data_IF_992420829264
#
_entry.id   IF_992420829264
#
_cell.length_a   1.000
_cell.length_b   1.000
_cell.length_c   1.000
_cell.angle_alpha   90.00
_cell.angle_beta   90.00
_cell.angle_gamma   90.00
#
_symmetry.space_group_name_H-M   'P 1'
#
loop_
_entity.id
_entity.type
_entity.pdbx_description
1 polymer ?
#
# COMPACT_ATOMS: atom_id res chain seq x y z
N UNK A 1 -26.50 42.64 -15.88
CA UNK A 1 -27.98 43.42 -16.40
C UNK A 1 -27.98 43.56 -17.52
N UNK A 2 -28.61 43.05 -18.24
CA UNK A 2 -29.28 43.26 -19.55
C UNK A 2 -30.71 43.40 -19.48
N UNK A 3 -31.55 43.81 -20.29
CA UNK A 3 -32.90 43.64 -19.86
C UNK A 3 -33.10 42.98 -20.98
N UNK A 4 -33.76 41.89 -20.62
CA UNK A 4 -34.13 40.70 -21.24
C UNK A 4 -35.69 40.83 -21.17
N UNK A 5 -36.09 41.01 -20.50
CA UNK A 5 -37.20 41.93 -20.35
C UNK A 5 -38.33 43.21 -21.79
N UNK A 6 -37.33 43.74 -22.04
CA UNK A 6 -37.23 44.68 -22.93
C UNK A 6 -37.87 43.76 -24.76
N UNK A 7 -37.14 42.34 -24.68
CA UNK A 7 -37.57 42.02 -26.45
C UNK A 7 -38.98 41.51 -26.03
N UNK A 8 -38.58 40.95 -24.76
CA UNK A 8 -40.20 40.29 -24.58
C UNK A 8 -41.50 41.15 -24.65
N UNK A 9 -41.12 42.02 -24.26
CA UNK A 9 -42.53 42.97 -24.46
C UNK A 9 -42.81 43.38 -25.77
N UNK A 10 -41.39 43.96 -26.57
CA UNK A 10 -40.96 43.73 -27.93
C UNK A 10 -41.90 42.84 -29.07
N UNK A 11 -42.15 41.44 -28.55
CA UNK A 11 -42.49 39.93 -29.08
C UNK A 11 -43.87 39.99 -28.76
N UNK A 12 -44.65 40.31 -27.75
CA UNK A 12 -45.63 40.53 -27.53
C UNK A 12 -46.28 41.41 -28.03
N UNK A 13 -46.52 42.85 -28.64
CA UNK A 13 -46.79 43.93 -29.29
C UNK A 13 -47.09 43.18 -30.77
N UNK A 14 -46.05 42.57 -31.62
CA UNK A 14 -46.04 42.50 -32.76
C UNK A 14 -46.76 40.91 -32.85
N UNK A 15 -48.44 41.16 -33.04
CA UNK A 15 -48.94 39.62 -32.77
C UNK A 15 -48.76 38.62 -33.75
N UNK A 16 -48.70 37.14 -32.99
CA UNK A 16 -48.84 36.37 -33.63
C UNK A 16 -48.35 36.07 -35.35
N UNK A 17 -47.30 35.91 -35.10
CA UNK A 17 -46.12 35.03 -36.29
C UNK A 17 -44.85 35.07 -35.93
N UNK A 18 -44.66 33.62 -35.48
CA UNK A 18 -43.07 33.65 -34.68
C UNK A 18 -42.45 33.89 -36.24
N UNK A 19 -41.56 34.58 -37.01
CA UNK A 19 -40.80 34.59 -38.12
C UNK A 19 -39.74 33.56 -38.00
N UNK A 20 -39.28 32.38 -38.89
CA UNK A 20 -38.42 31.36 -38.84
C UNK A 20 -36.70 32.01 -38.62
N UNK A 21 -37.02 33.16 -38.88
CA UNK A 21 -35.60 34.10 -38.34
C UNK A 21 -35.07 34.34 -36.79
N UNK A 22 -35.92 34.42 -36.14
CA UNK A 22 -36.01 34.33 -34.41
C UNK A 22 -35.50 33.47 -33.39
N UNK A 23 -35.92 32.09 -34.32
CA UNK A 23 -35.56 30.80 -33.62
C UNK A 23 -34.47 31.02 -33.02
N UNK A 24 -32.80 31.38 -33.65
CA UNK A 24 -31.66 31.22 -32.93
C UNK A 24 -31.52 32.25 -31.86
N UNK A 25 -32.64 32.72 -31.64
CA UNK A 25 -32.00 33.94 -30.23
C UNK A 25 -32.35 32.87 -29.12
N UNK A 26 -33.15 31.71 -28.96
CA UNK A 26 -32.97 30.60 -28.08
C UNK A 26 -32.25 30.12 -27.96
N UNK A 27 -31.07 29.93 -28.77
CA UNK A 27 -29.63 29.87 -28.13
C UNK A 27 -29.16 30.86 -27.08
N UNK A 28 -29.64 31.68 -27.01
CA UNK A 28 -29.23 32.59 -25.79
C UNK A 28 -29.16 31.71 -24.54
N UNK A 29 -30.56 31.34 -24.34
CA UNK A 29 -30.65 30.32 -23.36
C UNK A 29 -29.52 28.72 -22.67
N UNK A 30 -27.93 28.73 -24.14
CA UNK A 30 -27.85 27.83 -24.25
C UNK A 30 -26.10 28.43 -23.30
N UNK A 31 -26.37 30.16 -22.98
CA UNK A 31 -25.32 30.78 -21.74
C UNK A 31 -25.56 30.12 -20.81
N UNK A 32 -26.43 29.56 -20.30
CA UNK A 32 -26.91 29.44 -18.78
C UNK A 32 -25.84 27.93 -18.41
N UNK A 33 -25.25 27.69 -19.46
CA UNK A 33 -24.17 26.43 -19.14
C UNK A 33 -23.02 26.92 -18.62
N UNK A 34 -22.85 28.11 -18.37
CA UNK A 34 -21.39 29.24 -17.66
C UNK A 34 -21.90 28.55 -16.52
N UNK A 35 -23.35 27.81 -16.02
CA UNK A 35 -23.59 27.80 -14.75
C UNK A 35 -22.63 26.19 -14.02
N UNK A 36 -22.36 25.89 -15.20
CA UNK A 36 -21.56 24.04 -15.38
C UNK A 36 -20.47 25.25 -14.83
N UNK A 37 -19.70 25.81 -15.37
CA UNK A 37 -18.74 26.61 -15.05
C UNK A 37 -18.46 26.72 -13.65
N UNK A 38 -20.06 26.98 -12.99
CA UNK A 38 -20.16 27.26 -11.52
C UNK A 38 -19.87 26.24 -10.83
N UNK A 39 -19.97 25.01 -11.19
CA UNK A 39 -19.21 23.64 -10.57
C UNK A 39 -17.61 23.89 -10.40
N UNK A 40 -17.21 24.74 -10.80
CA UNK A 40 -15.76 24.85 -10.31
C UNK A 40 -15.49 25.39 -8.96
N UNK A 41 -16.34 25.81 -7.89
CA UNK A 41 -16.52 26.33 -6.90
C UNK A 41 -16.53 24.90 -5.94
N UNK A 42 -17.11 23.54 -6.46
CA UNK A 42 -17.44 22.34 -5.69
C UNK A 42 -16.13 21.82 -5.95
N UNK A 43 -15.28 22.11 -7.14
CA UNK A 43 -13.79 21.55 -7.31
C UNK A 43 -12.54 21.94 -6.59
N UNK A 44 -12.94 22.68 -5.23
CA UNK A 44 -12.11 23.23 -3.84
C UNK A 44 -12.54 22.28 -2.92
N UNK A 45 -13.27 21.45 -3.44
CA UNK A 45 -13.02 20.38 -1.92
C UNK A 45 -12.88 19.64 -2.36
N UNK A 46 -11.64 18.89 -1.40
CA UNK A 46 -9.99 17.87 -1.42
C UNK A 46 -11.00 16.12 -2.01
N UNK A 47 -11.98 16.18 -1.48
CA UNK A 47 -12.55 14.88 -1.89
C UNK A 47 -12.60 14.12 -3.33
N UNK A 48 -12.28 14.94 -4.17
CA UNK A 48 -12.47 14.40 -5.60
C UNK A 48 -11.24 15.05 -6.44
N UNK A 49 -10.88 13.54 -6.90
CA UNK A 49 -9.61 13.84 -8.28
C UNK A 49 -9.72 15.03 -9.07
N UNK A 50 -9.33 15.48 -9.39
CA UNK A 50 -8.95 17.28 -10.36
C UNK A 50 -8.82 16.56 -11.72
N UNK A 51 -8.16 15.46 -12.04
CA UNK A 51 -8.08 14.75 -13.15
C UNK A 51 -9.27 13.84 -13.68
N UNK A 52 -10.25 13.21 -12.75
CA UNK A 52 -11.36 12.65 -12.74
C UNK A 52 -12.59 13.68 -13.33
N UNK A 53 -12.68 15.23 -12.55
CA UNK A 53 -13.41 16.11 -13.07
C UNK A 53 -13.31 16.55 -14.32
N UNK A 54 -12.09 16.91 -15.03
CA UNK A 54 -11.68 17.24 -15.88
C UNK A 54 -11.88 16.52 -17.11
N UNK A 55 -12.37 15.58 -16.60
CA UNK A 55 -12.60 13.91 -17.66
C UNK A 55 -13.59 14.17 -18.02
N UNK A 56 -14.70 14.19 -16.98
CA UNK A 56 -16.38 14.59 -16.61
C UNK A 56 -16.45 15.53 -17.61
N UNK A 57 -15.93 16.93 -17.08
CA UNK A 57 -16.18 17.87 -18.11
C UNK A 57 -15.91 17.70 -19.32
N UNK A 58 -15.27 17.07 -20.26
CA UNK A 58 -14.78 16.95 -21.26
C UNK A 58 -15.74 15.91 -21.76
N UNK A 59 -16.25 15.17 -21.01
CA UNK A 59 -17.48 14.63 -21.85
C UNK A 59 -18.81 15.21 -22.30
N UNK A 60 -19.39 16.16 -20.75
CA UNK A 60 -20.29 17.35 -20.72
C UNK A 60 -19.98 18.02 -22.51
N UNK A 61 -19.21 18.26 -22.81
CA UNK A 61 -18.84 19.45 -23.65
C UNK A 61 -18.80 18.56 -24.86
N UNK A 62 -18.64 17.04 -25.03
CA UNK A 62 -18.28 16.34 -26.17
C UNK A 62 -20.25 15.68 -26.24
N UNK A 63 -20.31 15.43 -25.52
CA UNK A 63 -22.52 15.52 -25.67
C UNK A 63 -23.43 16.43 -26.19
N UNK A 64 -23.09 17.85 -25.49
CA UNK A 64 -23.15 19.07 -26.32
C UNK A 64 -23.06 19.27 -27.63
N UNK A 65 -22.14 19.05 -27.82
CA UNK A 65 -21.49 19.23 -29.29
C UNK A 65 -22.11 17.90 -29.88
N UNK A 66 -22.28 17.13 -29.70
CA UNK A 66 -22.83 15.66 -30.63
C UNK A 66 -24.53 16.39 -30.74
N UNK A 67 -25.05 17.05 -29.39
CA UNK A 67 -26.38 17.49 -29.80
C UNK A 67 -26.83 18.58 -30.47
N UNK A 68 -25.80 19.85 -30.44
CA UNK A 68 -25.85 20.56 -31.09
C UNK A 68 -25.37 20.60 -33.33
N UNK A 69 -24.43 19.77 -33.43
CA UNK A 69 -24.01 19.03 -34.59
C UNK A 69 -25.15 18.67 -35.16
N UNK A 70 -25.62 17.35 -34.45
CA UNK A 70 -26.90 16.68 -35.12
C UNK A 70 -28.16 17.47 -35.44
N UNK A 71 -28.74 18.31 -34.36
CA UNK A 71 -29.29 19.58 -34.95
C UNK A 71 -29.10 20.30 -35.96
N UNK A 72 -28.04 20.80 -36.06
CA UNK A 72 -27.81 21.77 -37.39
C UNK A 72 -27.61 20.92 -38.47
N UNK A 73 -27.16 19.55 -38.59
CA UNK A 73 -27.42 18.72 -39.35
C UNK A 73 -28.60 18.34 -40.21
N UNK A 74 -29.79 17.94 -39.50
CA UNK A 74 -31.35 18.01 -39.49
C UNK A 74 -31.50 19.20 -40.35
N UNK A 75 -31.29 20.59 -39.61
CA UNK A 75 -31.66 21.82 -39.99
C UNK A 75 -31.10 22.08 -41.87
N UNK A 76 -30.05 21.87 -41.91
CA UNK A 76 -29.05 21.61 -43.26
C UNK A 76 -30.19 20.77 -44.46
N UNK A 77 -29.73 19.50 -43.76
CA UNK A 77 -30.12 18.86 -44.83
C UNK A 77 -31.74 17.94 -45.26
N UNK A 78 -32.45 19.90 -44.80
CA UNK A 78 -33.89 19.84 -45.33
C UNK A 78 -35.07 18.76 -45.14
N UNK A 79 -35.51 18.08 -44.03
CA UNK A 79 -36.10 17.28 -43.52
C UNK A 79 -36.31 16.06 -44.20
N UNK A 80 -35.50 15.51 -45.23
CA UNK A 80 -35.15 14.02 -45.27
C UNK A 80 -36.12 14.06 -46.60
N UNK A 81 -36.26 15.00 -47.65
CA UNK A 81 -37.06 15.72 -49.24
C UNK A 81 -36.22 14.34 -49.98
N UNK A 82 -35.36 13.79 -50.07
CA UNK A 82 -34.51 13.07 -51.05
C UNK A 82 -33.55 12.16 -50.29
N UNK A 83 -33.52 10.95 -51.10
CA UNK A 83 -32.85 9.70 -50.31
C UNK A 83 -31.10 9.83 -51.33
N UNK A 84 -30.52 10.32 -50.27
CA UNK A 84 -28.85 10.44 -50.78
C UNK A 84 -28.35 9.65 -49.75
N UNK A 85 -28.40 8.76 -49.21
CA UNK A 85 -27.76 7.98 -47.91
C UNK A 85 -27.12 8.81 -47.04
N UNK A 86 -26.96 10.27 -47.13
CA UNK A 86 -26.55 11.16 -46.11
C UNK A 86 -26.68 11.91 -45.33
N UNK A 87 -27.56 12.56 -46.12
CA UNK A 87 -29.00 13.23 -45.17
C UNK A 87 -30.02 12.78 -44.59
N UNK A 88 -30.60 13.25 -44.03
CA UNK A 88 -32.02 12.59 -42.76
C UNK A 88 -32.87 11.99 -43.80
N UNK A 89 -32.91 10.64 -43.29
CA UNK A 89 -33.87 9.48 -44.32
C UNK A 89 -34.89 9.86 -44.74
N UNK A 90 -35.68 9.91 -45.77
CA UNK A 90 -37.03 9.98 -46.39
C UNK A 90 -37.91 9.28 -45.93
N UNK A 91 -37.62 8.02 -45.44
CA UNK A 91 -38.83 7.30 -44.47
C UNK A 91 -38.45 8.10 -43.37
N UNK A 92 -38.22 9.22 -42.77
CA UNK A 92 -38.34 9.59 -41.53
C UNK A 92 -38.67 11.13 -41.28
N UNK A 93 -39.34 11.39 -42.69
CA UNK A 93 -39.68 12.78 -42.97
C UNK A 93 -41.23 12.40 -41.93
N UNK A 94 -42.08 11.60 -42.11
CA UNK A 94 -43.04 11.35 -41.25
C UNK A 94 -42.95 11.01 -39.99
N UNK A 95 -41.43 10.82 -39.54
CA UNK A 95 -41.85 10.11 -38.19
C UNK A 95 -42.10 10.88 -37.10
N UNK A 96 -42.02 10.33 -35.99
CA UNK A 96 -41.46 11.08 -34.29
C UNK A 96 -40.57 11.82 -34.32
N UNK A 97 -40.69 12.71 -33.78
CA UNK A 97 -39.89 13.96 -33.30
C UNK A 97 -38.59 13.02 -32.06
N UNK A 98 -38.33 11.93 -31.83
CA UNK A 98 -37.99 11.18 -31.54
C UNK A 98 -36.74 10.19 -32.03
N UNK A 99 -37.61 9.47 -33.21
CA UNK A 99 -36.91 8.93 -33.99
C UNK A 99 -36.06 10.06 -35.13
N UNK A 100 -36.51 11.33 -35.14
CA UNK A 100 -35.32 12.31 -35.79
C UNK A 100 -34.89 12.96 -35.47
N UNK A 101 -34.71 12.88 -33.98
CA UNK A 101 -33.45 13.13 -32.93
C UNK A 101 -32.52 11.99 -32.73
N UNK A 102 -32.72 11.03 -32.69
CA UNK A 102 -32.10 9.87 -32.36
C UNK A 102 -31.15 9.58 -34.04
N UNK A 103 -31.67 9.62 -34.98
CA UNK A 103 -31.11 9.69 -36.40
C UNK A 103 -30.05 10.93 -36.33
N UNK A 104 -30.06 12.01 -35.93
CA UNK A 104 -29.79 13.13 -35.91
C UNK A 104 -28.42 13.06 -34.57
N UNK A 105 -28.24 12.30 -34.09
CA UNK A 105 -27.68 12.03 -32.29
C UNK A 105 -26.94 10.84 -33.03
N UNK A 106 -27.24 9.81 -33.80
CA UNK A 106 -26.55 8.61 -34.41
C UNK A 106 -25.35 9.61 -35.44
N UNK A 107 -25.62 10.40 -36.48
CA UNK A 107 -24.60 10.76 -37.43
C UNK A 107 -23.88 11.68 -36.75
N UNK A 108 -24.21 12.76 -35.43
CA UNK A 108 -22.98 13.38 -35.01
C UNK A 108 -21.86 12.41 -34.48
N UNK A 109 -22.83 11.13 -34.19
CA UNK A 109 -22.03 10.19 -33.13
C UNK A 109 -21.08 9.37 -34.17
N UNK A 110 -21.37 9.21 -35.12
CA UNK A 110 -20.87 8.43 -36.51
C UNK A 110 -19.66 9.09 -36.99
N UNK A 111 -20.00 10.27 -37.72
CA UNK A 111 -19.16 11.53 -37.95
C UNK A 111 -17.92 11.30 -37.37
N UNK A 112 -17.67 11.85 -36.04
CA UNK A 112 -16.79 12.16 -34.88
C UNK A 112 -15.66 11.14 -35.16
N UNK A 113 -16.68 9.82 -34.37
CA UNK A 113 -15.97 8.11 -34.46
C UNK A 113 -15.42 7.42 -35.12
N UNK A 114 -14.91 8.26 -36.27
CA UNK A 114 -14.44 7.86 -37.72
C UNK A 114 -15.25 6.35 -38.29
N UNK A 115 -16.45 6.25 -37.60
CA UNK A 115 -17.63 5.48 -38.25
C UNK A 115 -18.06 5.94 -39.81
N UNK A 116 -17.48 5.23 -41.16
CA UNK A 116 -17.64 5.88 -42.24
C UNK A 116 -19.06 5.89 -42.76
N UNK A 117 -19.59 7.27 -43.24
CA UNK A 117 -20.84 7.69 -43.27
C UNK A 117 -20.50 7.82 -44.59
N UNK A 118 -21.68 7.13 -45.61
CA UNK A 118 -21.30 7.75 -47.29
C UNK A 118 -21.16 9.63 -47.62
N UNK A 119 -20.37 9.29 -48.70
CA UNK A 119 -20.07 11.28 -48.96
C UNK A 119 -21.15 11.34 -49.14
N UNK A 120 -21.96 12.43 -48.75
CA UNK A 120 -22.85 13.08 -49.62
C UNK A 120 -22.85 13.74 -51.42
N UNK A 121 -23.94 13.20 -51.73
CA UNK A 121 -24.07 13.92 -53.60
C UNK A 121 -23.93 15.67 -53.77
N UNK A 122 -22.73 15.26 -54.37
CA UNK A 122 -21.74 16.83 -54.85
C UNK A 122 -22.73 17.41 -55.73
N UNK A 123 -23.60 16.70 -56.18
CA UNK A 123 -24.02 17.00 -57.24
C UNK A 123 -25.80 17.74 -57.11
N UNK A 124 -25.86 18.26 -56.11
CA UNK A 124 -26.79 18.81 -55.14
C UNK A 124 -26.77 20.14 -54.93
N UNK A 125 -27.21 21.35 -54.55
CA UNK A 125 -26.81 22.73 -54.03
C UNK A 125 -27.02 22.38 -52.32
N UNK A 126 -27.47 21.61 -52.22
CA UNK A 126 -27.14 21.82 -50.53
C UNK A 126 -26.25 20.50 -50.08
N UNK A 127 -25.75 19.84 -51.06
CA UNK A 127 -24.38 18.68 -51.04
C UNK A 127 -23.46 19.64 -50.91
N UNK A 128 -23.00 21.01 -51.11
CA UNK A 128 -22.03 21.49 -50.64
C UNK A 128 -21.76 22.04 -49.26
N UNK A 129 -22.95 22.60 -48.88
CA UNK A 129 -23.24 22.59 -47.63
C UNK A 129 -23.06 21.49 -46.73
N UNK A 130 -23.85 20.60 -47.06
CA UNK A 130 -23.84 19.28 -45.78
C UNK A 130 -22.36 18.96 -45.62
N UNK A 131 -21.31 19.37 -46.50
CA UNK A 131 -19.78 18.80 -46.93
C UNK A 131 -18.75 19.46 -46.08
N UNK A 132 -19.24 20.59 -46.31
CA UNK A 132 -18.52 21.95 -45.68
C UNK A 132 -18.33 21.96 -44.12
N UNK A 133 -19.83 21.74 -43.44
CA UNK A 133 -20.39 21.84 -42.62
C UNK A 133 -19.76 20.45 -41.50
N UNK A 134 -19.90 19.08 -42.28
CA UNK A 134 -19.33 17.89 -41.86
C UNK A 134 -17.69 17.95 -41.81
N UNK A 135 -17.12 18.50 -42.70
CA UNK A 135 -15.82 18.36 -42.33
C UNK A 135 -15.49 19.78 -41.24
N UNK A 136 -16.12 20.97 -41.63
CA UNK A 136 -16.05 21.34 -39.86
C UNK A 136 -16.18 20.57 -38.61
N UNK A 137 -17.57 19.40 -38.67
CA UNK A 137 -17.34 18.90 -37.27
C UNK A 137 -16.65 17.45 -37.00
N UNK A 138 -16.13 17.04 -38.19
CA UNK A 138 -15.21 16.42 -38.08
C UNK A 138 -13.83 16.79 -37.37
N UNK A 139 -12.86 18.10 -38.24
CA UNK A 139 -12.52 18.76 -37.62
C UNK A 139 -12.42 19.10 -35.95
N UNK A 140 -13.42 20.10 -35.99
CA UNK A 140 -13.90 19.60 -34.35
C UNK A 140 -13.62 18.37 -33.35
N UNK A 141 -14.16 17.41 -33.98
CA UNK A 141 -14.54 16.03 -33.16
C UNK A 141 -13.21 15.74 -33.44
N UNK A 142 -12.18 15.70 -33.80
CA UNK A 142 -11.13 15.17 -33.64
C UNK A 142 -10.08 16.21 -32.52
N UNK A 143 -10.68 16.55 -32.67
CA UNK A 143 -9.99 17.69 -31.83
C UNK A 143 -10.21 17.39 -30.00
N UNK A 144 -11.86 17.44 -29.84
CA UNK A 144 -12.46 16.50 -28.59
C UNK A 144 -11.97 15.23 -28.32
N UNK A 145 -11.54 14.25 -29.63
CA UNK A 145 -11.37 13.03 -29.36
C UNK A 145 -9.65 13.26 -28.72
N UNK A 146 -8.51 13.98 -29.07
CA UNK A 146 -7.53 14.16 -29.08
C UNK A 146 -7.55 14.94 -27.17
N UNK A 147 -8.46 15.55 -27.18
CA UNK A 147 -8.55 16.08 -25.27
C UNK A 147 -9.22 15.00 -24.73
N UNK A 148 -9.71 14.42 -24.79
CA UNK A 148 -10.77 13.17 -24.20
C UNK A 148 -9.04 11.93 -24.11
N UNK A 149 -8.70 11.46 -24.91
CA UNK A 149 -7.71 10.93 -24.68
C UNK A 149 -7.01 11.22 -23.70
N UNK A 150 -6.12 12.74 -24.04
CA UNK A 150 -4.94 12.94 -22.98
C UNK A 150 -5.77 13.24 -21.72
N UNK A 151 -6.90 13.31 -21.28
CA UNK A 151 -7.78 13.61 -19.64
C UNK A 151 -7.93 12.19 -19.43
N UNK A 152 -8.37 11.21 -20.34
CA UNK A 152 -8.04 9.74 -20.04
C UNK A 152 -6.89 9.24 -19.68
N UNK A 153 -5.34 9.64 -20.23
CA UNK A 153 -4.38 9.54 -19.86
C UNK A 153 -3.98 9.94 -18.60
N UNK A 154 -4.39 11.56 -18.56
CA UNK A 154 -3.90 11.89 -17.20
C UNK A 154 -4.78 11.38 -15.48
N UNK A 155 -5.76 10.62 -16.13
CA UNK A 155 -6.45 10.07 -15.25
C UNK A 155 -5.44 8.20 -15.02
N UNK A 156 -5.44 7.98 -15.32
CA UNK A 156 -4.68 6.73 -15.51
C UNK A 156 -2.99 7.09 -14.62
N UNK A 157 -2.32 7.87 -15.10
CA UNK A 157 -1.38 8.47 -14.02
C UNK A 157 -1.78 9.11 -12.96
N UNK A 158 -2.67 9.37 -12.84
CA UNK A 158 -3.03 9.67 -11.17
C UNK A 158 -3.35 8.44 -10.45
N UNK A 159 -4.04 7.64 -10.76
CA UNK A 159 -4.04 6.33 -9.99
C UNK A 159 -2.91 5.62 -9.65
N UNK A 160 -1.90 5.53 -10.47
CA UNK A 160 -0.71 4.84 -10.41
C UNK A 160 0.34 5.92 -10.30
N UNK A 161 0.45 7.29 -9.82
CA UNK A 161 0.86 8.15 -9.27
C UNK A 161 2.08 7.55 -8.01
N UNK A 162 1.27 7.32 -7.11
CA UNK A 162 1.79 6.51 -6.25
C UNK A 162 2.71 5.33 -6.19
N UNK A 163 2.87 4.72 -7.07
CA UNK A 163 2.89 3.08 -7.41
C UNK A 163 4.16 3.49 -8.42
N UNK A 164 4.05 4.61 -9.16
CA UNK A 164 5.03 5.01 -10.58
C UNK A 164 6.12 6.00 -9.52
N UNK A 165 6.04 6.99 -8.23
CA UNK A 165 7.07 7.15 -7.87
C UNK A 165 8.02 6.05 -6.64
N UNK A 166 7.15 5.08 -6.55
CA UNK A 166 8.23 4.25 -5.62
C UNK A 166 8.53 3.51 -5.84
N UNK A 167 8.11 3.15 -7.37
CA UNK A 167 9.35 2.19 -8.40
C UNK A 167 10.55 2.71 -9.20
N UNK A 168 10.37 4.56 -8.88
CA UNK A 168 11.43 5.21 -9.93
C UNK A 168 12.16 5.48 -8.60
N UNK A 169 11.94 5.20 -7.04
CA UNK A 169 12.98 5.46 -5.81
C UNK A 169 13.46 4.24 -6.08
N UNK A 170 12.84 3.36 -5.77
CA UNK A 170 13.50 1.81 -6.03
C UNK A 170 14.75 1.50 -6.81
N UNK A 171 14.77 1.79 -8.23
CA UNK A 171 14.98 1.97 -9.54
C UNK A 171 16.26 2.89 -9.18
N UNK A 172 16.35 4.14 -8.18
CA UNK A 172 17.27 4.71 -8.49
C UNK A 172 18.40 4.21 -7.34
N UNK A 173 17.97 3.65 -6.07
CA UNK A 173 18.58 3.14 -5.26
C UNK A 173 19.36 1.65 -5.66
N UNK A 174 18.97 0.77 -6.26
CA UNK A 174 19.35 -0.43 -7.14
C UNK A 174 20.57 0.15 -7.92
N UNK A 175 20.22 1.30 -8.79
CA UNK A 175 21.26 1.85 -9.85
C UNK A 175 22.82 2.61 -8.92
N UNK A 176 22.14 3.03 -7.56
CA UNK A 176 23.10 3.53 -6.58
C UNK A 176 24.15 2.58 -6.18
N UNK A 177 23.26 1.05 -6.17
CA UNK A 177 23.90 -0.04 -5.54
C UNK A 177 24.72 -0.40 -6.15
N UNK A 178 24.49 -0.74 -7.73
CA UNK A 178 25.08 -1.31 -8.54
C UNK A 178 26.56 -0.37 -9.17
N UNK A 179 26.24 0.76 -9.13
CA UNK A 179 27.33 1.70 -8.85
C UNK A 179 28.62 1.82 -7.97
N UNK A 180 27.86 1.07 -6.74
CA UNK A 180 29.30 1.19 -5.53
C UNK A 180 29.54 -0.82 -5.75
N UNK A 181 28.89 -1.47 -6.68
CA UNK A 181 29.99 -2.65 -6.73
C UNK A 181 28.85 -3.60 -5.49
N UNK A 182 27.92 -3.69 -4.96
CA UNK A 182 27.24 -4.02 -3.61
C UNK A 182 26.97 -5.33 -4.15
N UNK A 183 27.24 -6.58 -3.67
CA UNK A 183 26.88 -7.96 -3.82
C UNK A 183 25.44 -8.19 -3.97
N UNK A 184 24.81 -9.11 -4.86
CA UNK A 184 23.71 -9.96 -4.63
C UNK A 184 22.60 -9.82 -3.55
N UNK A 185 23.40 -10.36 -2.58
CA UNK A 185 22.94 -10.76 -1.36
C UNK A 185 22.66 -9.36 -0.63
N UNK A 186 23.33 -8.25 -0.33
CA UNK A 186 23.27 -7.10 0.26
C UNK A 186 22.24 -6.66 -0.16
N UNK A 187 22.32 -6.12 -1.70
CA UNK A 187 20.98 -5.95 -2.36
C UNK A 187 19.72 -6.22 -2.48
N UNK A 188 19.88 -7.51 -2.68
CA UNK A 188 18.35 -7.85 -2.26
C UNK A 188 17.90 -7.77 -0.81
N UNK A 189 18.36 -7.53 0.22
CA UNK A 189 18.10 -7.04 2.07
C UNK A 189 18.07 -5.88 1.80
N UNK A 190 19.14 -4.62 1.02
CA UNK A 190 18.18 -3.37 0.61
C UNK A 190 16.83 -3.33 0.29
N UNK A 191 16.99 -3.58 -0.77
CA UNK A 191 15.64 -3.99 -1.40
C UNK A 191 14.33 -4.60 -0.71
N UNK A 192 14.78 -5.15 -0.06
CA UNK A 192 13.25 -5.85 0.87
C UNK A 192 12.82 -4.74 1.58
N UNK A 193 14.00 -4.15 2.56
CA UNK A 193 13.82 -3.03 3.41
C UNK A 193 13.07 -2.09 2.77
N UNK A 194 13.45 -1.40 2.18
CA UNK A 194 12.22 -0.37 1.10
C UNK A 194 11.45 -0.85 0.78
N UNK A 195 11.06 -1.90 0.33
CA UNK A 195 9.42 -2.92 -0.18
C UNK A 195 8.70 -2.87 1.46
N UNK A 196 9.27 -3.06 2.28
CA UNK A 196 8.47 -3.55 3.76
C UNK A 196 8.10 -1.84 4.46
N UNK A 197 9.10 -1.18 4.47
CA UNK A 197 9.06 0.22 4.80
C UNK A 197 7.46 0.81 3.90
N UNK A 198 7.90 0.61 3.03
CA UNK A 198 6.63 1.38 1.89
C UNK A 198 5.26 0.48 1.79
N UNK A 199 5.29 -0.81 2.17
CA UNK A 199 4.03 -1.64 2.61
C UNK A 199 3.79 -1.33 4.10
N UNK A 200 4.87 -1.13 5.18
CA UNK A 200 4.01 -0.93 6.41
C UNK A 200 3.83 0.44 6.61
N UNK A 201 4.74 1.25 6.86
CA UNK A 201 4.02 2.89 7.31
C UNK A 201 3.59 3.03 6.24
N UNK A 202 2.62 2.85 5.28
CA UNK A 202 1.45 3.55 4.59
C UNK A 202 1.38 5.03 4.78
N UNK A 203 2.16 5.47 3.71
CA UNK A 203 2.44 6.63 3.17
C UNK A 203 3.53 7.22 3.53
N UNK A 204 4.30 7.61 2.27
CA UNK A 204 4.91 8.69 1.56
C UNK A 204 4.72 9.89 2.22
N UNK A 205 3.83 10.40 3.31
CA UNK A 205 4.12 11.15 3.78
C UNK A 205 4.50 11.79 4.92
N UNK A 206 4.98 10.54 5.90
CA UNK A 206 5.64 10.47 6.75
C UNK A 206 7.15 10.96 6.92
N UNK A 207 7.77 11.17 5.96
CA UNK A 207 8.79 11.61 5.35
C UNK A 207 9.07 12.70 4.91
N UNK A 208 7.95 13.52 3.90
CA UNK A 208 7.90 14.60 3.29
C UNK A 208 6.96 16.01 4.14
N UNK A 209 6.24 15.24 4.97
CA UNK A 209 5.26 16.02 5.36
C UNK A 209 5.43 16.12 7.54
N UNK A 210 6.20 15.45 7.83
CA UNK A 210 6.99 15.57 9.13
C UNK A 210 8.36 16.84 9.03
N UNK A 211 9.09 17.09 8.18
CA UNK A 211 9.98 18.29 7.90
C UNK A 211 8.98 19.41 8.04
N UNK A 212 8.18 19.50 7.26
CA UNK A 212 7.36 20.55 6.98
C UNK A 212 6.41 21.02 7.83
N UNK A 213 5.93 20.40 8.77
CA UNK A 213 5.43 20.83 9.89
C UNK A 213 5.76 21.19 11.02
N UNK A 214 4.91 22.72 11.46
CA UNK A 214 5.28 23.64 12.72
C UNK A 214 5.79 22.32 13.59
N UNK A 215 6.91 23.01 14.80
CA UNK A 215 7.35 22.03 15.88
C UNK A 215 6.17 21.72 16.85
N UNK A 216 5.68 22.52 16.81
CA UNK A 216 4.21 22.37 17.60
C UNK A 216 3.47 21.11 17.29
N UNK A 217 3.01 20.95 16.27
CA UNK A 217 2.26 20.04 15.61
C UNK A 217 2.85 18.51 15.35
N UNK A 218 3.99 18.66 15.07
CA UNK A 218 4.98 17.51 15.24
C UNK A 218 4.94 16.67 16.89
N UNK A 219 5.31 17.77 17.80
CA UNK A 219 5.11 16.99 19.33
C UNK A 219 3.74 16.43 19.39
N UNK A 220 2.30 17.61 19.07
CA UNK A 220 1.27 16.59 19.19
C UNK A 220 1.39 15.76 18.41
N UNK A 221 1.15 15.20 16.98
CA UNK A 221 1.34 14.12 16.40
C UNK A 221 2.37 12.89 17.14
N UNK A 222 3.21 13.36 17.55
CA UNK A 222 4.35 12.38 18.30
C UNK A 222 3.58 11.38 19.29
N UNK A 223 2.87 12.25 19.91
CA UNK A 223 2.25 12.30 21.37
C UNK A 223 0.81 11.29 21.07
N UNK A 224 0.15 11.52 19.93
CA UNK A 224 -0.90 10.85 19.71
C UNK A 224 -0.30 9.73 19.33
N UNK A 225 0.60 9.36 18.45
CA UNK A 225 0.90 8.19 17.93
C UNK A 225 1.72 7.17 19.06
N UNK A 226 2.40 7.55 20.29
CA UNK A 226 2.83 6.86 20.89
C UNK A 226 2.48 6.62 22.25
N UNK A 227 1.70 7.67 23.07
CA UNK A 227 0.68 7.26 24.12
C UNK A 227 0.49 5.77 24.44
N UNK A 228 -0.01 5.62 23.80
CA UNK A 228 -1.09 4.09 23.99
C UNK A 228 0.09 3.33 24.63
N UNK A 229 1.36 3.19 24.18
CA UNK A 229 2.61 2.64 24.63
C UNK A 229 3.24 2.77 25.99
N UNK A 230 3.69 4.21 25.97
CA UNK A 230 4.15 4.68 27.52
C UNK A 230 2.78 4.34 28.64
N UNK A 231 1.42 4.55 28.26
CA UNK A 231 0.61 4.57 29.57
C UNK A 231 0.28 2.72 30.21
N UNK A 232 0.92 1.74 28.71
CA UNK A 232 0.61 0.29 28.93
C UNK A 232 2.33 -0.03 30.22
N UNK A 233 2.94 0.95 30.10
CA UNK A 233 4.13 0.48 30.58
C UNK A 233 4.27 0.59 32.16
N UNK A 234 4.31 -0.38 33.34
CA UNK A 234 3.80 -0.08 35.15
C UNK A 234 4.91 0.90 35.47
N UNK A 235 6.26 0.91 34.77
CA UNK A 235 7.54 1.97 35.56
C UNK A 235 6.93 3.35 35.26
N UNK A 236 6.60 3.75 33.81
CA UNK A 236 5.93 5.63 33.35
C UNK A 236 4.36 5.62 34.09
N UNK A 237 4.04 4.90 34.73
CA UNK A 237 2.41 5.32 35.36
C UNK A 237 2.59 6.48 36.08
N UNK A 238 3.76 6.32 37.09
CA UNK A 238 3.90 6.98 38.10
C UNK A 238 4.89 8.30 37.71
N UNK A 239 5.36 8.46 36.40
CA UNK A 239 5.59 9.60 35.65
C UNK A 239 4.60 10.60 35.52
N UNK A 240 5.27 12.08 35.71
CA UNK A 240 4.68 13.21 35.43
C UNK A 240 4.30 13.20 34.37
N UNK A 241 2.99 14.13 33.13
CA UNK A 241 3.21 14.30 32.12
C UNK A 241 4.04 14.88 31.28
N UNK A 242 4.60 15.59 31.43
CA UNK A 242 5.81 17.01 30.91
C UNK A 242 6.98 15.86 30.87
N UNK A 243 7.23 15.04 31.63
CA UNK A 243 8.22 14.19 32.05
C UNK A 243 8.28 13.12 30.66
N UNK A 244 6.76 12.39 30.66
CA UNK A 244 6.63 11.42 29.15
C UNK A 244 6.88 12.22 28.35
N UNK A 245 6.46 13.53 27.85
CA UNK A 245 6.12 14.37 26.50
C UNK A 245 7.56 14.58 26.40
N UNK A 246 8.70 14.72 27.12
CA UNK A 246 10.10 15.23 26.77
C UNK A 246 11.05 13.70 26.35
N UNK A 247 10.31 12.69 26.93
CA UNK A 247 11.13 11.22 26.71
C UNK A 247 10.44 11.10 25.13
N UNK A 248 9.30 11.22 24.54
CA UNK A 248 8.29 11.33 23.83
C UNK A 248 9.28 12.08 22.61
N UNK A 249 8.95 13.36 22.66
CA UNK A 249 9.90 14.10 21.73
C UNK A 249 11.74 13.72 21.35
N UNK A 250 12.28 12.86 22.47
CA UNK A 250 13.93 12.41 22.44
C UNK A 250 13.92 10.87 21.44
N UNK A 251 12.65 10.00 21.13
CA UNK A 251 12.61 9.52 20.57
C UNK A 251 12.91 8.79 19.12
N UNK A 252 13.64 8.11 18.87
CA UNK A 252 14.36 7.89 17.30
C UNK A 252 13.45 6.88 16.65
N UNK A 253 12.57 6.60 16.31
CA UNK A 253 12.27 5.95 15.18
C UNK A 253 13.19 4.41 14.42
N UNK A 254 12.83 3.37 14.72
CA UNK A 254 13.99 2.33 14.71
C UNK A 254 13.34 1.34 13.58
N UNK A 255 13.18 0.89 12.91
CA UNK A 255 12.52 -0.76 11.46
C UNK A 255 13.52 -1.24 11.37
N UNK A 256 13.14 -2.83 11.88
CA UNK A 256 14.06 -3.83 11.99
C UNK A 256 12.66 -4.74 11.08
N UNK A 257 13.59 -5.47 9.99
CA UNK A 257 13.05 -6.69 9.20
C UNK A 257 13.05 -8.03 10.55
N UNK A 258 11.87 -8.88 9.58
CA UNK A 258 12.27 -10.40 9.90
C UNK A 258 13.43 -11.18 9.72
N UNK A 259 13.93 -11.29 10.93
CA UNK A 259 15.34 -11.71 11.03
C UNK A 259 16.40 -11.36 11.06
N UNK A 260 16.53 -9.95 10.92
CA UNK A 260 17.31 -8.98 11.64
C UNK A 260 17.94 -9.13 13.90
N UNK A 261 18.80 -9.33 13.26
CA UNK A 261 19.39 -9.42 14.82
C UNK A 261 19.56 -8.28 15.82
N UNK A 262 18.65 -7.61 16.70
CA UNK A 262 18.47 -6.13 16.80
C UNK A 262 19.43 -6.07 18.10
N UNK A 263 19.58 -7.02 18.93
CA UNK A 263 20.55 -6.75 19.97
C UNK A 263 21.66 -8.72 19.99
N UNK A 264 22.51 -8.36 20.37
CA UNK A 264 23.85 -9.61 20.44
C UNK A 264 24.27 -9.11 21.95
N UNK A 265 24.02 -10.71 22.17
CA UNK A 265 25.14 -10.81 23.82
C UNK A 265 26.45 -10.57 23.52
N UNK A 266 27.01 -9.60 24.11
CA UNK A 266 28.82 -9.27 24.09
C UNK A 266 28.42 -7.88 23.49
N UNK A 267 27.57 -7.08 22.70
CA UNK A 267 27.59 -6.12 22.25
C UNK A 267 27.41 -4.76 23.29
N UNK A 268 28.11 -3.70 23.27
CA UNK A 268 27.79 -2.66 23.90
C UNK A 268 26.45 -2.47 24.05
N UNK A 269 25.39 -2.12 25.50
CA UNK A 269 23.96 -1.88 25.26
C UNK A 269 24.24 0.10 25.25
N UNK A 270 23.75 0.09 23.88
CA UNK A 270 23.00 0.96 23.00
C UNK A 270 21.64 1.87 23.45
N UNK A 271 20.91 1.42 24.34
CA UNK A 271 20.33 2.21 25.02
C UNK A 271 18.95 1.41 24.86
N UNK A 272 17.81 1.64 25.67
CA UNK A 272 16.54 0.92 25.69
C UNK A 272 15.50 0.83 24.40
N UNK A 273 15.02 -0.23 24.14
CA UNK A 273 13.86 0.09 23.04
C UNK A 273 12.69 -0.12 23.54
N UNK A 274 11.56 0.18 22.63
CA UNK A 274 10.26 -0.21 23.04
C UNK A 274 9.45 -0.36 21.60
N UNK A 275 8.99 -1.86 22.17
CA UNK A 275 8.45 -2.39 20.36
C UNK A 275 7.10 -1.48 20.45
N UNK A 276 6.67 -0.97 19.59
CA UNK A 276 5.42 0.00 19.09
C UNK A 276 4.92 -1.13 18.54
N UNK A 277 5.07 -1.85 17.40
CA UNK A 277 4.35 -2.81 16.60
C UNK A 277 5.53 -4.29 16.12
N UNK A 278 5.16 -4.99 16.66
CA UNK A 278 5.28 -6.27 15.46
C UNK A 278 5.77 -7.24 17.68
N UNK A 279 6.70 -8.31 17.26
CA UNK A 279 7.13 -8.88 18.19
C UNK A 279 8.55 -9.50 18.27
N UNK A 280 9.32 -9.67 19.36
CA UNK A 280 10.45 -9.59 19.35
C UNK A 280 11.29 -11.48 19.55
N UNK A 281 11.88 -12.26 19.29
CA UNK A 281 12.31 -13.39 20.05
C UNK A 281 13.35 -13.12 20.45
N UNK A 282 13.50 -13.48 21.47
CA UNK A 282 14.78 -13.35 22.32
C UNK A 282 15.31 -15.14 22.56
N UNK A 283 16.85 -14.95 21.68
CA UNK A 283 17.10 -16.18 21.52
C UNK A 283 18.45 -16.36 22.46
N UNK A 284 18.24 -17.17 23.53
CA UNK A 284 19.63 -17.61 24.23
C UNK A 284 20.20 -18.82 23.67
N UNK A 285 21.55 -18.30 23.27
CA UNK A 285 22.38 -19.76 23.10
C UNK A 285 22.38 -20.34 24.13
N UNK A 286 21.78 -21.65 23.74
CA UNK A 286 21.44 -23.27 24.71
C UNK A 286 22.84 -24.08 24.53
N UNK A 287 23.85 -24.19 26.12
CA UNK A 287 24.97 -24.46 25.78
C UNK A 287 24.62 -25.74 25.08
N UNK A 288 25.66 -25.86 24.01
CA UNK A 288 25.29 -27.23 23.05
C UNK A 288 26.96 -27.91 24.02
N UNK A 289 27.04 -28.94 23.92
CA UNK A 289 28.26 -30.07 24.26
C UNK A 289 28.56 -30.62 23.20
N UNK A 290 29.90 -29.99 23.30
CA UNK A 290 31.08 -30.13 22.17
C UNK A 290 31.07 -31.83 21.67
N UNK A 291 31.76 -32.49 20.69
CA UNK A 291 31.69 -33.83 20.42
C UNK A 291 32.63 -34.34 21.84
N UNK A 292 33.61 -33.85 21.99
CA UNK A 292 34.98 -34.06 23.05
C UNK A 292 34.08 -34.19 24.55
N UNK A 293 33.30 -33.45 24.26
CA UNK A 293 32.90 -33.10 25.78
C UNK A 293 31.61 -34.85 26.27
N UNK A 294 31.07 -34.64 25.28
CA UNK A 294 29.88 -35.86 24.72
C UNK A 294 30.56 -37.34 25.26
N UNK A 295 31.66 -37.37 24.31
CA UNK A 295 32.53 -38.39 24.69
C UNK A 295 33.01 -38.84 25.69
N UNK A 296 33.76 -37.90 26.46
CA UNK A 296 34.36 -37.67 27.79
C UNK A 296 32.72 -38.11 28.92
N UNK A 297 32.13 -37.74 28.82
CA UNK A 297 30.84 -37.40 29.94
C UNK A 297 30.43 -39.21 29.49
N UNK A 298 30.48 -39.50 28.33
CA UNK A 298 29.87 -41.10 27.74
C UNK A 298 31.13 -42.27 28.77
N UNK A 299 32.42 -41.93 28.03
CA UNK A 299 33.71 -42.65 29.18
C UNK A 299 33.21 -42.41 30.74
N UNK A 300 32.88 -41.25 31.70
CA UNK A 300 32.41 -41.80 33.07
C UNK A 300 31.52 -42.54 32.96
N UNK A 301 30.07 -42.04 32.46
CA UNK A 301 28.82 -42.77 32.42
C UNK A 301 28.90 -44.45 32.33
N UNK A 302 29.70 -44.81 31.07
CA UNK A 302 30.21 -46.52 31.03
C UNK A 302 30.95 -46.80 32.49
N UNK A 303 31.76 -45.79 32.67
CA UNK A 303 32.42 -46.51 34.22
C UNK A 303 32.28 -46.65 35.16
N UNK A 304 30.74 -45.91 35.42
CA UNK A 304 29.68 -46.08 36.60
C UNK A 304 28.73 -46.75 36.40
N UNK A 305 27.85 -47.51 35.37
CA UNK A 305 27.73 -48.61 34.69
C UNK A 305 28.17 -49.90 34.92
N UNK A 306 28.34 -50.40 35.62
CA UNK A 306 29.07 -51.33 36.04
C UNK A 306 28.95 -52.80 35.42
N UNK A 307 27.11 -52.55 35.29
CA UNK A 307 26.98 -54.05 34.82
C UNK A 307 26.63 -53.66 33.07
N UNK A 308 26.79 -53.20 32.74
CA UNK A 308 26.95 -51.90 31.16
C UNK A 308 25.52 -52.29 30.73
N UNK A 309 24.54 -51.63 31.66
CA UNK A 309 22.51 -52.02 30.88
C UNK A 309 22.50 -51.11 30.64
N UNK A 310 23.64 -49.78 29.96
CA UNK A 310 23.05 -49.23 29.41
C UNK A 310 22.36 -47.65 29.76
N UNK A 311 22.30 -47.88 31.71
CA UNK A 311 21.67 -47.14 32.29
C UNK A 311 21.96 -46.85 33.76
N UNK A 312 22.00 -46.07 34.42
CA UNK A 312 22.92 -46.37 35.97
C UNK A 312 21.67 -46.55 36.89
N UNK A 313 21.64 -47.54 37.51
CA UNK A 313 20.95 -47.71 38.86
C UNK A 313 21.08 -47.09 40.14
N UNK A 314 19.79 -46.73 40.96
CA UNK A 314 20.30 -45.85 42.48
C UNK A 314 21.22 -46.71 42.86
N UNK A 315 22.12 -48.19 43.21
CA UNK A 315 23.25 -48.56 43.47
C UNK A 315 24.49 -48.16 42.77
N UNK A 316 24.50 -48.18 41.54
CA UNK A 316 25.54 -47.53 40.95
C UNK A 316 25.75 -46.16 40.85
N UNK A 317 24.74 -45.32 40.89
CA UNK A 317 24.44 -43.76 41.12
C UNK A 317 25.62 -43.57 42.71
N UNK A 318 24.84 -44.64 43.78
CA UNK A 318 25.61 -44.46 45.15
C UNK A 318 26.99 -44.96 45.47
N UNK A 319 27.20 -45.83 44.76
CA UNK A 319 28.48 -46.08 44.46
C UNK A 319 29.91 -45.07 44.09
N UNK A 320 29.00 -44.76 42.88
CA UNK A 320 30.08 -43.64 42.04
C UNK A 320 30.02 -42.33 43.37
N UNK A 321 28.95 -41.65 43.76
CA UNK A 321 28.98 -40.78 44.35
C UNK A 321 29.93 -40.50 45.76
N UNK A 322 29.55 -42.35 46.16
CA UNK A 322 30.86 -42.57 47.11
C UNK A 322 32.13 -42.44 46.90
N UNK A 323 32.51 -42.90 45.70
CA UNK A 323 33.85 -42.75 44.84
C UNK A 323 34.36 -41.90 44.79
N UNK A 324 33.34 -40.44 44.53
CA UNK A 324 33.88 -39.34 44.74
C UNK A 324 34.18 -38.80 45.34
N UNK A 325 34.03 -39.40 47.04
CA UNK A 325 34.20 -38.82 48.57
C UNK A 325 33.19 -38.11 49.00
N UNK A 326 31.79 -38.17 48.60
CA UNK A 326 31.10 -37.82 48.69
C UNK A 326 30.12 -38.42 49.77
N UNK A 327 29.41 -38.56 51.07
CA UNK A 327 28.06 -39.33 51.51
C UNK A 327 27.24 -38.81 51.45
N UNK A 328 26.10 -38.78 50.76
CA UNK A 328 24.62 -38.89 50.98
C UNK A 328 23.79 -39.86 51.25
N UNK A 329 22.44 -39.36 52.16
CA UNK A 329 21.94 -40.31 52.82
C UNK A 329 21.08 -40.09 51.68
N UNK A 330 20.55 -42.00 51.98
CA UNK A 330 19.76 -42.86 50.67
C UNK A 330 18.18 -41.49 50.64
N UNK A 331 17.30 -40.64 51.28
CA UNK A 331 16.49 -40.01 51.14
C UNK A 331 16.77 -38.88 50.00
N UNK A 332 18.18 -38.56 50.00
CA UNK A 332 18.69 -37.02 49.41
C UNK A 332 19.42 -37.44 48.08
N UNK A 333 19.82 -39.02 47.96
CA UNK A 333 20.17 -39.26 46.41
C UNK A 333 18.74 -40.07 45.92
N UNK A 334 17.84 -40.01 46.41
CA UNK A 334 16.25 -40.57 45.75
C UNK A 334 15.94 -39.29 45.52
N UNK A 335 15.90 -38.38 45.89
CA UNK A 335 15.13 -37.09 45.55
C UNK A 335 15.94 -36.23 44.20
N UNK A 336 18.07 -36.89 44.11
CA UNK A 336 18.26 -36.03 43.02
C UNK A 336 17.46 -36.97 42.15
N UNK A 337 17.57 -38.41 42.38
CA UNK A 337 17.45 -39.31 41.21
C UNK A 337 15.79 -39.12 40.74
N UNK A 338 14.94 -38.60 41.55
CA UNK A 338 13.47 -38.71 41.21
C UNK A 338 13.53 -36.98 40.65
N UNK A 339 14.27 -36.18 40.18
CA UNK A 339 14.63 -35.04 39.77
C UNK A 339 15.20 -35.53 38.06
N UNK A 340 15.92 -36.23 38.49
CA UNK A 340 16.82 -36.39 37.10
C UNK A 340 15.88 -37.31 35.61
N UNK A 341 15.60 -38.24 36.43
CA UNK A 341 14.27 -39.49 35.48
C UNK A 341 13.65 -38.82 35.44
N UNK A 342 13.39 -38.46 34.08
CA UNK A 342 12.12 -37.81 33.62
C UNK A 342 11.30 -38.23 32.81
N UNK A 343 11.42 -39.83 32.44
CA UNK A 343 10.43 -40.77 31.80
C UNK A 343 9.81 -41.50 33.27
N UNK A 344 10.72 -41.24 34.57
CA UNK A 344 10.28 -42.20 35.57
C UNK A 344 10.29 -43.69 35.47
N UNK A 345 11.66 -44.14 34.84
CA UNK A 345 12.04 -45.73 34.66
C UNK A 345 12.95 -46.10 36.10
N UNK A 346 12.94 -45.30 36.80
CA UNK A 346 13.72 -45.49 38.22
C UNK A 346 15.39 -46.00 37.88
N UNK A 347 15.65 -45.40 36.52
CA UNK A 347 17.24 -45.52 35.87
C UNK A 347 17.47 -44.21 35.45
N UNK A 348 19.05 -44.12 35.37
CA UNK A 348 18.92 -42.80 34.73
C UNK A 348 19.75 -43.28 33.33
N UNK A 349 19.41 -43.02 32.10
CA UNK A 349 20.01 -43.07 30.96
C UNK A 349 20.94 -42.04 30.08
N UNK A 350 21.68 -42.43 29.91
CA UNK A 350 22.97 -41.74 28.61
C UNK A 350 22.55 -40.05 28.50
N UNK A 351 21.00 -39.81 28.33
CA UNK A 351 20.70 -38.39 28.08
C UNK A 351 20.05 -37.63 28.94
N UNK A 352 19.54 -38.38 29.34
CA UNK A 352 19.16 -37.70 31.06
C UNK A 352 20.11 -37.39 32.28
N UNK A 353 21.26 -38.53 31.96
CA UNK A 353 22.55 -37.92 32.45
C UNK A 353 22.95 -36.51 32.27
N UNK A 354 23.37 -36.60 30.73
CA UNK A 354 23.70 -35.38 30.32
C UNK A 354 23.00 -34.31 30.75
N UNK A 355 21.21 -34.27 30.78
CA UNK A 355 20.67 -32.78 30.84
C UNK A 355 20.81 -32.71 32.17
N UNK A 356 21.30 -33.53 33.28
CA UNK A 356 21.24 -33.20 34.64
C UNK A 356 22.35 -32.71 34.59
N UNK A 357 23.38 -32.96 33.77
CA UNK A 357 24.69 -32.04 33.97
C UNK A 357 24.30 -30.96 33.21
N UNK A 358 23.67 -30.77 32.37
CA UNK A 358 23.30 -29.09 31.82
C UNK A 358 22.83 -27.93 32.71
N UNK A 359 21.65 -28.89 33.40
CA UNK A 359 21.06 -27.98 33.95
C UNK A 359 21.49 -27.72 35.60
N UNK A 360 22.35 -28.76 35.84
CA UNK A 360 23.13 -28.79 37.15
C UNK A 360 24.53 -27.98 37.22
N UNK A 361 24.95 -26.99 37.04
CA UNK A 361 26.55 -26.37 36.43
C UNK A 361 27.45 -26.45 37.76
N UNK A 362 26.34 -26.63 39.30
CA UNK A 362 27.19 -27.18 40.04
C UNK A 362 27.81 -28.56 40.54
N UNK A 363 27.21 -29.45 39.57
CA UNK A 363 27.21 -30.94 39.48
C UNK A 363 28.49 -31.13 38.54
N UNK A 364 28.56 -30.12 37.55
CA UNK A 364 29.59 -30.38 36.96
C UNK A 364 30.71 -29.67 36.86
N UNK A 365 31.03 -28.67 38.09
CA UNK A 365 31.99 -28.58 38.62
C UNK A 365 32.83 -29.57 39.09
N UNK A 366 32.10 -30.21 40.04
CA UNK A 366 32.07 -31.35 41.40
C UNK A 366 32.72 -32.21 40.36
N UNK A 367 32.05 -33.03 39.61
CA UNK A 367 32.61 -33.95 38.94
C UNK A 367 33.37 -33.53 37.77
N UNK A 368 33.48 -32.64 37.05
CA UNK A 368 34.26 -32.14 35.48
C UNK A 368 34.71 -30.64 36.16
N UNK A 369 35.93 -29.84 37.46
CA UNK A 369 36.66 -28.72 37.57
C UNK A 369 36.95 -28.06 36.26
N UNK A 370 37.49 -29.53 35.58
CA UNK A 370 38.42 -28.59 33.91
C UNK A 370 37.37 -28.32 32.89
N UNK A 371 36.10 -28.97 33.06
CA UNK A 371 35.15 -28.72 31.81
C UNK A 371 34.74 -27.32 31.82
N UNK A 372 34.66 -26.37 32.80
CA UNK A 372 34.19 -25.33 33.33
C UNK A 372 35.19 -24.13 32.82
N UNK A 373 36.17 -24.67 32.70
CA UNK A 373 37.03 -23.73 31.39
C UNK A 373 36.92 -23.21 30.63
N UNK A 374 36.16 -24.44 29.58
CA UNK A 374 35.63 -24.05 28.33
C UNK A 374 34.11 -23.40 28.11
N UNK A 375 33.58 -23.60 29.46
CA UNK A 375 32.22 -22.99 29.08
C UNK A 375 32.12 -21.55 29.13
N UNK A 376 33.04 -21.17 29.82
CA UNK A 376 33.20 -19.65 30.26
C UNK A 376 33.54 -18.61 28.93
N UNK A 377 34.04 -19.45 27.88
CA UNK A 377 34.85 -18.84 26.98
C UNK A 377 33.52 -18.44 25.56
N UNK A 378 32.30 -18.97 25.97
CA UNK A 378 31.23 -18.38 25.56
C UNK A 378 30.25 -17.16 25.91
N UNK A 379 30.83 -16.52 27.58
CA UNK A 379 30.42 -15.76 27.78
C UNK A 379 31.17 -14.19 28.30
N UNK A 380 32.39 -14.02 28.05
CA UNK A 380 33.03 -12.81 27.52
C UNK A 380 32.85 -11.69 26.88
#
# INVERSE_FOLDING_TARGET
>A
MFPISLIQVLIDLNGGEISNTMRPLSLVKAVRIYRLVYVRGIADDDTFNPEALTMIRYICYMLLFWHWSGLLWWSIGGEGQVDDGFGPSPLLVNGTLVQKYIQSIYWSVAITSKVREPMPDLSRLYGYGLTIFSNVVIACGLIFQAMLTAAATGLVRSFDSAAAAYNRRLTSISSYLDFKGVPRGLKQRIQKYYRFVWSSEGSREVEEVMPRLPAPLKAQLAIHSTRNVFVSIPVFQDCEPHEIMSMIQGLVSHLALPSDVLIQIGSMGRGLFFIMRGTVNIKLKQPKLTSAQLAEIKFKFDAMDVNASGSIDFKELRAAIRSLGYNFRSSDLRKLMDGIDSDGSGLIEFPEFCEMLLKNKEFLAAVYPDALADFDDGLR
#
